data_IF_833665646284
#
_entry.id   IF_833665646284
#
_cell.length_a   1.000
_cell.length_b   1.000
_cell.length_c   1.000
_cell.angle_alpha   90.00
_cell.angle_beta   90.00
_cell.angle_gamma   90.00
#
_symmetry.space_group_name_H-M   'P 1'
#
loop_
_entity.id
_entity.type
_entity.pdbx_description
1 polymer ?
#
# COMPACT_ATOMS: atom_id res chain seq x y z
N UNK A 1 -10.70 4.68 27.73
CA UNK A 1 -10.29 5.09 26.32
C UNK A 1 -8.87 6.29 26.25
N UNK A 2 -8.78 6.53 26.95
CA UNK A 2 -6.80 7.85 27.62
C UNK A 2 -6.01 6.92 27.55
N UNK A 3 -5.51 6.04 28.28
CA UNK A 3 -4.62 4.64 28.34
C UNK A 3 -4.13 4.36 27.15
N UNK A 4 -4.93 3.64 26.48
CA UNK A 4 -4.76 3.10 25.07
C UNK A 4 -4.55 4.03 23.74
N UNK A 5 -4.59 5.54 23.80
CA UNK A 5 -4.23 6.17 22.88
C UNK A 5 -3.41 6.92 23.37
N UNK A 6 -2.77 7.24 24.84
CA UNK A 6 -1.48 7.24 25.29
C UNK A 6 -0.47 5.98 24.66
N UNK A 7 -0.61 4.84 24.62
CA UNK A 7 0.16 3.82 24.37
C UNK A 7 0.05 4.09 22.85
N UNK A 8 -0.58 3.98 21.94
CA UNK A 8 -0.77 4.17 20.77
C UNK A 8 0.21 5.39 20.83
N UNK A 9 0.35 6.37 20.83
CA UNK A 9 1.41 7.69 20.99
C UNK A 9 2.68 7.52 20.88
N UNK A 10 3.07 6.76 22.39
CA UNK A 10 4.37 6.41 22.89
C UNK A 10 4.56 5.19 21.50
N UNK A 11 4.09 4.31 21.07
CA UNK A 11 4.42 2.99 20.36
C UNK A 11 4.62 3.94 19.09
N UNK A 12 4.40 5.07 18.44
CA UNK A 12 4.26 5.42 17.75
C UNK A 12 5.45 6.95 17.67
N UNK A 13 5.62 7.24 18.54
CA UNK A 13 7.06 8.07 18.66
C UNK A 13 8.22 7.28 19.22
N UNK A 14 8.20 6.17 19.65
CA UNK A 14 8.90 4.48 19.47
C UNK A 14 9.65 4.26 17.99
N UNK A 15 9.03 4.39 17.03
CA UNK A 15 8.83 3.48 15.74
C UNK A 15 9.61 4.74 14.80
N UNK A 16 9.24 5.81 15.63
CA UNK A 16 10.01 6.96 14.44
C UNK A 16 11.49 7.37 15.15
N UNK A 17 11.46 7.28 16.15
CA UNK A 17 13.12 7.08 16.80
C UNK A 17 13.91 6.00 16.15
N UNK A 18 12.80 5.05 16.15
CA UNK A 18 13.74 3.82 15.45
C UNK A 18 14.20 3.66 14.32
N UNK A 19 13.55 4.21 13.27
CA UNK A 19 13.48 4.66 12.03
C UNK A 19 14.50 6.15 11.68
N UNK A 20 14.88 6.84 12.64
CA UNK A 20 15.68 7.74 12.69
C UNK A 20 17.31 7.25 12.92
N UNK A 21 16.97 6.44 13.69
CA UNK A 21 18.29 5.65 14.12
C UNK A 21 19.06 4.78 12.88
N UNK A 22 17.97 3.85 12.44
CA UNK A 22 18.07 2.99 11.37
C UNK A 22 18.60 3.74 9.74
N UNK A 23 18.45 5.43 9.71
CA UNK A 23 18.81 5.84 8.20
C UNK A 23 20.17 6.54 9.31
N UNK A 24 20.42 7.32 10.47
CA UNK A 24 21.73 7.55 10.95
C UNK A 24 22.68 6.54 11.07
N UNK A 25 22.83 5.12 10.90
CA UNK A 25 23.54 4.04 10.66
C UNK A 25 23.35 3.25 9.34
N UNK A 26 22.45 4.13 8.70
CA UNK A 26 22.74 3.18 7.05
C UNK A 26 22.05 1.89 6.91
N UNK A 27 20.96 1.85 7.94
CA UNK A 27 19.52 0.54 7.80
C UNK A 27 20.70 -0.77 7.79
N UNK A 28 21.19 -1.05 9.20
CA UNK A 28 22.12 -2.47 9.00
C UNK A 28 21.64 -3.71 9.03
N UNK A 29 20.49 -3.15 8.35
CA UNK A 29 19.74 -5.01 8.54
C UNK A 29 19.26 -5.31 7.78
N UNK A 30 19.13 -6.45 6.74
CA UNK A 30 18.69 -7.13 5.76
C UNK A 30 16.63 -7.20 5.83
N UNK A 31 16.57 -8.13 6.02
CA UNK A 31 15.31 -8.65 6.49
C UNK A 31 14.74 -8.25 7.60
N UNK A 32 13.34 -7.49 8.02
CA UNK A 32 12.58 -7.63 9.10
C UNK A 32 12.02 -8.88 9.67
N UNK A 33 11.75 -9.78 8.66
CA UNK A 33 10.97 -11.47 8.96
C UNK A 33 11.82 -12.19 7.83
N UNK A 34 11.92 -13.57 8.22
CA UNK A 34 12.45 -14.57 7.47
C UNK A 34 11.67 -14.82 6.58
N UNK A 35 12.20 -14.91 5.28
CA UNK A 35 11.25 -15.01 4.33
C UNK A 35 10.70 -14.07 3.58
N UNK A 36 10.78 -12.62 3.75
CA UNK A 36 10.69 -11.21 3.24
C UNK A 36 11.45 -10.91 1.67
N UNK A 37 10.80 -10.65 0.78
CA UNK A 37 11.64 -10.34 -0.42
C UNK A 37 11.80 -8.93 -0.57
N UNK A 38 11.69 -7.99 0.79
CA UNK A 38 11.80 -6.69 0.21
C UNK A 38 12.79 -5.95 1.35
N UNK A 39 13.49 -5.07 0.77
CA UNK A 39 14.59 -4.40 2.40
C UNK A 39 14.07 -3.97 3.25
N UNK A 40 14.57 -3.63 4.43
CA UNK A 40 14.17 -3.18 5.71
C UNK A 40 14.37 -1.43 5.54
N UNK A 41 14.38 -0.79 4.47
CA UNK A 41 14.35 0.57 4.17
C UNK A 41 13.07 0.91 3.38
N UNK A 42 12.07 0.06 2.79
CA UNK A 42 11.05 -0.36 2.24
C UNK A 42 9.85 -0.05 3.64
N UNK A 43 10.27 -0.47 4.60
CA UNK A 43 9.47 -0.63 6.05
C UNK A 43 8.49 0.84 6.15
N UNK A 44 9.15 2.11 5.70
CA UNK A 44 8.12 3.74 6.40
C UNK A 44 7.09 3.77 5.00
N UNK A 45 7.31 3.09 4.15
CA UNK A 45 6.42 3.49 2.67
C UNK A 45 5.42 2.18 2.92
N UNK A 46 5.32 0.75 3.64
CA UNK A 46 4.78 -0.14 3.58
C UNK A 46 4.07 0.19 4.89
N UNK A 47 4.38 0.66 6.08
CA UNK A 47 3.80 1.36 6.66
C UNK A 47 2.42 2.29 6.28
N UNK A 48 2.77 3.39 5.54
CA UNK A 48 2.37 4.32 5.11
C UNK A 48 1.44 3.82 4.11
N UNK A 49 1.30 2.52 3.52
CA UNK A 49 0.30 1.53 2.38
C UNK A 49 -0.71 1.25 4.09
N UNK A 50 -0.29 0.54 4.90
CA UNK A 50 -1.28 0.08 6.10
C UNK A 50 -2.55 1.13 6.53
N UNK A 51 -2.00 2.31 6.90
CA UNK A 51 -2.22 3.36 7.21
C UNK A 51 -3.26 3.87 6.30
N UNK A 52 -3.15 4.19 5.05
CA UNK A 52 -3.99 5.20 4.42
C UNK A 52 -4.97 4.38 3.53
N UNK A 53 -4.78 2.89 3.60
CA UNK A 53 -5.75 1.89 2.76
C UNK A 53 -6.54 1.86 4.12
N UNK A 54 -6.24 1.23 5.20
CA UNK A 54 -7.38 0.82 6.38
C UNK A 54 -7.53 1.85 6.96
N UNK A 55 -7.70 2.93 6.72
CA UNK A 55 -8.16 4.23 6.98
C UNK A 55 -9.03 4.91 6.11
N UNK A 56 -8.89 4.51 5.13
CA UNK A 56 -10.14 4.43 4.13
C UNK A 56 -11.18 3.66 4.69
N UNK A 57 -10.70 1.67 4.57
CA UNK A 57 -11.86 1.00 4.80
C UNK A 57 -12.48 0.80 6.21
N UNK A 58 -11.91 1.84 7.50
CA UNK A 58 -12.47 1.93 8.45
C UNK A 58 -13.71 3.00 7.84
N UNK A 59 -14.11 3.74 6.97
CA UNK A 59 -15.38 4.46 6.65
C UNK A 59 -15.31 5.58 7.30
N UNK A 60 -14.81 6.34 8.36
CA UNK A 60 -14.49 7.56 9.24
C UNK A 60 -14.76 8.83 8.53
N UNK A 61 -14.76 9.34 7.39
CA UNK A 61 -14.68 10.35 6.48
C UNK A 61 -13.48 10.61 5.91
N UNK A 62 -12.45 9.71 5.79
CA UNK A 62 -11.17 9.58 5.01
C UNK A 62 -11.86 8.89 4.22
N UNK A 63 -10.51 9.32 2.98
CA UNK A 63 -11.10 8.68 1.40
C UNK A 63 -10.21 8.83 0.54
N UNK A 64 -10.38 7.98 -0.70
CA UNK A 64 -9.09 8.47 -1.52
C UNK A 64 -8.52 9.59 -1.92
N UNK A 65 -9.82 10.40 -1.96
CA UNK A 65 -9.46 12.41 -2.72
C UNK A 65 -8.41 12.36 -0.94
N UNK A 66 -7.91 12.23 0.09
CA UNK A 66 -6.99 12.68 1.60
C UNK A 66 -6.07 12.16 1.12
N UNK A 67 -5.48 11.05 0.04
CA UNK A 67 -4.16 10.36 -0.49
C UNK A 67 -3.04 11.61 -0.65
N UNK A 68 -2.08 11.52 0.50
CA UNK A 68 -0.61 12.22 0.26
C UNK A 68 -0.84 12.05 -1.10
N UNK A 69 0.16 13.09 -2.12
CA UNK A 69 0.28 12.78 -3.77
C UNK A 69 1.85 11.70 -3.43
N UNK A 70 2.96 11.91 -2.63
CA UNK A 70 3.79 11.59 -2.75
C UNK A 70 3.69 9.51 -2.10
N UNK A 71 2.46 9.25 -1.69
CA UNK A 71 2.27 8.08 -1.38
C UNK A 71 1.32 7.36 -2.54
N UNK A 72 0.72 8.14 -2.92
CA UNK A 72 -0.15 7.80 -4.70
C UNK A 72 1.27 7.71 -5.39
N UNK A 73 1.97 8.43 -5.67
CA UNK A 73 3.51 8.53 -6.42
C UNK A 73 3.69 6.87 -6.48
N UNK A 74 4.04 6.63 -5.16
CA UNK A 74 4.83 5.85 -4.75
C UNK A 74 4.12 4.37 -5.16
N UNK A 75 3.00 4.30 -4.47
CA UNK A 75 1.84 3.44 -4.79
C UNK A 75 1.42 2.35 -6.08
N UNK A 76 1.57 3.93 -6.95
CA UNK A 76 0.50 3.11 -8.11
C UNK A 76 1.48 1.93 -9.31
N UNK A 77 2.72 2.37 -9.17
CA UNK A 77 3.41 1.49 -10.00
C UNK A 77 3.70 0.06 -9.06
N UNK A 78 3.35 0.17 -7.83
CA UNK A 78 3.31 -1.46 -7.13
C UNK A 78 2.36 -1.99 -7.48
N UNK A 79 1.22 -1.31 -7.36
CA UNK A 79 -0.07 -1.68 -7.66
C UNK A 79 0.03 -2.69 -9.05
N UNK A 80 0.17 -1.41 -10.22
CA UNK A 80 0.00 -1.80 -11.36
C UNK A 80 1.22 -2.98 -11.40
N UNK A 81 2.21 -3.20 -11.29
CA UNK A 81 3.21 -4.63 -11.23
C UNK A 81 2.36 -5.78 -11.12
N UNK A 82 1.13 -5.58 -10.36
CA UNK A 82 0.40 -6.69 -9.60
C UNK A 82 -0.81 -7.68 -10.67
N UNK A 83 -1.32 -6.42 -11.31
CA UNK A 83 -2.27 -6.42 -12.30
C UNK A 83 -2.26 -7.50 -13.09
N UNK A 84 -1.68 -8.24 -13.57
CA UNK A 84 -1.56 -9.58 -14.24
C UNK A 84 -2.06 -10.50 -13.49
N UNK A 85 -1.56 -10.24 -12.39
CA UNK A 85 -1.82 -11.15 -11.18
C UNK A 85 -3.16 -11.68 -10.84
N UNK A 86 -3.94 -10.40 -11.12
CA UNK A 86 -4.93 -10.22 -10.28
C UNK A 86 -5.72 -9.84 -10.96
N UNK A 87 -5.97 -10.10 -12.41
CA UNK A 87 -6.98 -10.45 -13.46
C UNK A 87 -7.68 -11.61 -13.11
N UNK A 88 -8.84 -11.87 -13.17
CA UNK A 88 -10.05 -12.60 -12.95
C UNK A 88 -9.87 -13.91 -14.59
N UNK A 89 -9.67 -15.25 -14.15
CA UNK A 89 -9.55 -15.61 -15.02
C UNK A 89 -10.66 -16.14 -16.03
N UNK A 90 -11.86 -15.80 -15.70
CA UNK A 90 -13.18 -15.14 -15.66
C UNK A 90 -13.33 -14.17 -16.87
N UNK A 91 -12.40 -13.24 -17.08
CA UNK A 91 -12.46 -12.01 -17.67
C UNK A 91 -12.64 -12.08 -19.14
N UNK A 92 -13.07 -11.79 -19.56
CA UNK A 92 -12.88 -11.82 -21.23
C UNK A 92 -12.11 -11.23 -21.79
N UNK A 93 -11.32 -11.74 -22.66
CA UNK A 93 -9.63 -11.64 -23.03
C UNK A 93 -9.86 -10.12 -23.91
N UNK A 94 -10.75 -10.33 -24.71
CA UNK A 94 -11.40 -9.24 -26.05
C UNK A 94 -11.63 -8.08 -25.96
N UNK A 95 -12.43 -7.81 -23.98
CA UNK A 95 -12.79 -6.76 -23.70
C UNK A 95 -11.35 -5.84 -22.68
N UNK A 96 -10.54 -7.04 -22.57
CA UNK A 96 -9.34 -6.68 -21.91
C UNK A 96 -8.53 -5.97 -22.84
N UNK A 97 -8.05 -6.63 -24.04
CA UNK A 97 -7.66 -6.19 -25.12
C UNK A 97 -8.05 -4.48 -25.37
N UNK A 98 -9.19 -4.38 -25.75
CA UNK A 98 -10.09 -3.38 -26.31
C UNK A 98 -9.18 -2.26 -25.25
N UNK A 99 -9.92 -2.54 -24.26
CA UNK A 99 -9.44 -1.49 -23.40
C UNK A 99 -7.89 -1.38 -23.11
N UNK A 100 -7.60 -1.77 -22.83
CA UNK A 100 -5.80 -1.46 -22.82
C UNK A 100 -5.42 -0.59 -24.14
N UNK A 101 -5.88 -1.07 -25.26
CA UNK A 101 -5.80 -0.36 -26.59
C UNK A 101 -6.21 1.28 -26.55
N UNK A 102 -6.84 1.24 -25.38
CA UNK A 102 -7.86 2.69 -25.39
C UNK A 102 -9.21 2.14 -26.20
N UNK A 103 -9.35 1.38 -26.59
CA UNK A 103 -10.63 1.21 -27.52
C UNK A 103 -11.88 1.26 -26.67
N UNK A 104 -11.85 0.82 -25.58
CA UNK A 104 -13.37 0.40 -24.96
C UNK A 104 -13.36 0.76 -23.30
N UNK A 105 -14.39 1.29 -22.83
CA UNK A 105 -14.20 1.23 -20.97
C UNK A 105 -14.49 0.02 -20.71
N UNK A 106 -13.88 -0.79 -19.38
CA UNK A 106 -14.11 -2.02 -18.70
C UNK A 106 -15.51 -1.76 -18.12
N UNK A 107 -16.19 -3.43 -18.19
CA UNK A 107 -17.44 -3.66 -17.93
C UNK A 107 -17.65 -2.78 -16.45
N UNK A 108 -18.63 -2.40 -16.24
CA UNK A 108 -18.63 -2.13 -14.75
C UNK A 108 -18.50 -3.00 -13.67
N UNK A 109 -18.91 -4.00 -13.83
CA UNK A 109 -18.60 -5.22 -13.00
C UNK A 109 -17.18 -5.88 -12.33
N UNK A 110 -16.36 -5.23 -13.33
CA UNK A 110 -15.37 -5.67 -13.55
C UNK A 110 -14.47 -5.47 -12.47
N UNK A 111 -13.80 -6.31 -11.96
CA UNK A 111 -12.96 -6.10 -10.38
C UNK A 111 -11.50 -7.14 -10.40
N UNK A 112 -10.66 -6.45 -9.79
CA UNK A 112 -9.43 -6.91 -9.43
C UNK A 112 -9.62 -7.91 -8.27
N UNK A 113 -8.83 -9.12 -8.25
CA UNK A 113 -8.83 -9.68 -7.15
C UNK A 113 -8.53 -9.38 -5.98
N UNK A 114 -8.58 -9.38 -4.64
CA UNK A 114 -8.08 -8.74 -3.48
C UNK A 114 -5.74 -9.17 -4.01
N UNK A 115 -5.39 -8.21 -3.33
CA UNK A 115 -3.39 -8.22 -3.50
C UNK A 115 -3.49 -9.11 -1.70
#
# INVERSE_FOLDING_TARGET
PGEAVSDLLRAQQELESTWERCVAQAWPGADLFAGDTWPVTDSPVRRLREVEMHHVDMGVGYSIDSWPAEYVSWELPQLLATVPGRVPTSADARSLVAWLAGRSTLPAEFRLSAW
#
